data_IF_164541699387
#
_entry.id   IF_164541699387
#
_cell.length_a   1.000
_cell.length_b   1.000
_cell.length_c   1.000
_cell.angle_alpha   90.00
_cell.angle_beta   90.00
_cell.angle_gamma   90.00
#
_symmetry.space_group_name_H-M   'P 1'
#
loop_
_entity.id
_entity.type
_entity.pdbx_description
1 polymer ?
#
# COMPACT_ATOMS: atom_id res chain seq x y z
N UNK A 1 16.30 12.64 -5.39
CA UNK A 1 16.36 12.92 -3.42
C UNK A 1 15.05 13.34 -3.02
N UNK A 2 14.79 14.22 -4.00
CA UNK A 2 13.17 14.95 -2.72
C UNK A 2 12.10 14.02 -2.89
N UNK A 3 11.66 12.78 -3.92
CA UNK A 3 10.70 12.03 -3.10
C UNK A 3 11.41 11.27 -2.30
N UNK A 4 12.29 10.64 -2.01
CA UNK A 4 12.74 10.20 -0.70
C UNK A 4 12.73 11.07 0.35
N UNK A 5 12.82 12.36 -0.08
CA UNK A 5 13.42 13.46 1.45
C UNK A 5 11.66 13.32 2.12
N UNK A 6 10.77 13.35 0.64
CA UNK A 6 9.02 13.13 1.62
C UNK A 6 8.94 11.80 1.99
N UNK A 7 9.25 11.08 1.63
CA UNK A 7 8.70 9.72 2.27
C UNK A 7 9.63 9.57 3.39
N UNK A 8 10.78 10.07 4.11
CA UNK A 8 11.36 10.01 5.16
C UNK A 8 10.66 10.90 6.11
N UNK A 9 10.31 12.28 5.98
CA UNK A 9 9.49 12.70 6.35
C UNK A 9 8.26 12.37 7.01
N UNK A 10 7.64 11.87 6.21
CA UNK A 10 6.27 10.73 6.50
C UNK A 10 6.48 9.86 7.38
N UNK A 11 7.58 9.05 7.10
CA UNK A 11 8.09 8.15 8.35
C UNK A 11 8.23 8.65 9.18
N UNK A 12 8.82 9.62 9.51
CA UNK A 12 8.94 10.25 10.82
C UNK A 12 7.92 11.52 11.44
N UNK A 13 6.67 11.25 10.76
CA UNK A 13 5.60 11.45 10.83
C UNK A 13 4.87 11.16 11.42
N UNK A 14 4.48 10.08 10.65
CA UNK A 14 4.21 8.55 11.52
C UNK A 14 4.77 8.49 13.27
N UNK A 15 6.13 8.07 13.53
CA UNK A 15 6.68 8.10 14.30
C UNK A 15 6.78 9.11 15.30
N UNK A 16 7.12 10.31 15.31
CA UNK A 16 7.25 11.67 15.69
C UNK A 16 6.05 12.12 15.98
N UNK A 17 5.05 12.60 14.95
CA UNK A 17 4.18 13.65 14.77
C UNK A 17 3.16 13.62 15.41
N UNK A 18 2.96 12.44 16.40
CA UNK A 18 2.07 12.18 16.99
C UNK A 18 0.49 12.94 16.43
N UNK A 19 -0.58 14.23 16.96
CA UNK A 19 -2.16 14.15 16.52
C UNK A 19 -1.38 15.84 15.92
N UNK A 20 -0.03 15.82 16.18
CA UNK A 20 -0.16 17.99 15.70
C UNK A 20 1.02 17.39 14.06
N UNK A 21 1.12 16.62 13.92
CA UNK A 21 2.00 16.36 12.69
C UNK A 21 3.69 16.74 13.05
N UNK A 22 4.52 16.98 12.37
CA UNK A 22 5.92 17.49 12.42
C UNK A 22 5.91 19.36 12.23
N UNK A 23 6.87 19.77 13.12
CA UNK A 23 7.05 21.29 12.93
C UNK A 23 8.10 21.55 12.17
N UNK A 24 7.73 22.73 11.33
CA UNK A 24 8.50 23.16 10.32
C UNK A 24 9.96 23.32 10.91
N UNK A 25 10.77 23.04 12.25
CA UNK A 25 12.19 23.05 12.42
C UNK A 25 12.37 21.61 12.16
N UNK A 26 11.25 20.32 13.06
CA UNK A 26 11.78 19.15 12.86
C UNK A 26 11.92 18.74 11.47
N UNK A 27 10.86 19.21 10.04
CA UNK A 27 11.03 18.84 8.90
C UNK A 27 12.00 19.24 8.17
N UNK A 28 12.97 20.82 8.74
CA UNK A 28 14.31 20.78 8.38
C UNK A 28 14.94 20.07 8.61
N UNK A 29 15.20 19.93 10.15
CA UNK A 29 16.07 18.76 10.69
C UNK A 29 16.49 17.61 9.68
N UNK A 30 15.05 16.86 9.77
CA UNK A 30 15.11 15.38 9.08
C UNK A 30 15.50 16.00 7.58
N UNK A 31 15.15 16.77 6.56
CA UNK A 31 15.55 17.38 5.33
C UNK A 31 17.83 17.29 5.08
N UNK A 32 17.89 17.97 6.32
CA UNK A 32 19.50 17.64 6.24
C UNK A 32 20.07 16.67 6.72
N UNK A 33 19.38 16.10 7.68
CA UNK A 33 19.46 14.63 7.67
C UNK A 33 19.63 13.59 6.68
N UNK A 34 18.69 13.51 6.05
CA UNK A 34 18.94 12.64 4.74
C UNK A 34 19.42 13.06 3.94
N UNK A 35 20.01 14.68 3.53
CA UNK A 35 21.12 15.11 2.34
C UNK A 35 22.09 14.44 2.65
N UNK A 36 22.50 14.57 4.03
CA UNK A 36 24.17 14.11 4.76
C UNK A 36 23.88 12.52 4.67
N UNK A 37 23.37 11.57 4.89
CA UNK A 37 23.23 10.23 4.44
C UNK A 37 23.33 9.74 3.40
N UNK A 38 22.39 10.40 2.36
CA UNK A 38 22.41 9.99 1.05
C UNK A 38 23.83 10.21 0.46
N UNK A 39 24.20 11.09 0.87
CA UNK A 39 25.69 12.13 0.16
C UNK A 39 26.40 10.69 -0.28
N UNK A 40 26.87 9.90 0.93
CA UNK A 40 27.53 8.73 0.19
C UNK A 40 26.89 7.99 -1.10
N UNK A 41 25.61 7.47 -0.90
CA UNK A 41 24.79 6.83 -1.99
C UNK A 41 25.12 7.22 -3.49
N UNK A 42 24.76 8.72 -3.64
CA UNK A 42 24.74 9.35 -4.47
C UNK A 42 26.15 9.89 -5.20
N UNK A 43 27.13 9.63 -4.59
CA UNK A 43 28.18 9.63 -5.07
C UNK A 43 29.06 8.40 -5.44
N UNK A 44 28.66 7.41 -4.90
CA UNK A 44 28.59 5.71 -5.41
C UNK A 44 27.68 4.83 -5.36
N UNK A 45 26.53 4.99 -6.48
CA UNK A 45 25.57 3.93 -6.27
C UNK A 45 25.79 2.29 -5.83
N UNK A 46 25.61 2.28 -4.32
CA UNK A 46 25.58 0.51 -4.21
C UNK A 46 24.65 0.15 -3.02
N UNK A 47 24.10 -1.16 -3.27
CA UNK A 47 23.41 -1.44 -1.85
C UNK A 47 23.84 -1.70 -0.57
N UNK A 48 25.40 -1.52 -0.49
CA UNK A 48 26.06 -1.26 0.48
C UNK A 48 26.13 0.26 0.74
N UNK A 49 25.84 0.98 -0.02
CA UNK A 49 26.03 2.73 0.52
C UNK A 49 24.54 3.01 0.90
N UNK A 50 23.00 2.20 0.57
CA UNK A 50 21.97 2.70 0.70
C UNK A 50 21.94 2.91 2.02
N UNK A 51 21.08 4.25 3.06
CA UNK A 51 21.31 4.21 4.49
C UNK A 51 20.05 2.93 4.66
N UNK A 52 20.59 3.35 5.64
CA UNK A 52 19.29 2.58 6.78
C UNK A 52 18.64 3.54 8.16
N UNK A 53 17.68 3.30 8.93
CA UNK A 53 17.85 4.11 9.99
C UNK A 53 18.62 4.35 10.73
N UNK A 54 19.66 3.47 10.83
CA UNK A 54 20.75 3.71 12.34
C UNK A 54 20.99 5.08 11.51
N UNK A 55 21.53 4.86 10.40
CA UNK A 55 22.04 6.79 9.58
C UNK A 55 21.40 7.44 9.64
N UNK A 56 19.97 7.39 9.82
CA UNK A 56 19.30 8.74 10.27
C UNK A 56 19.30 9.18 11.29
N UNK A 57 19.34 8.29 12.02
CA UNK A 57 19.20 8.61 14.01
C UNK A 57 20.22 9.13 14.33
N UNK A 58 21.80 8.45 13.48
CA UNK A 58 22.90 9.06 13.97
C UNK A 58 22.71 10.21 13.77
N UNK A 59 22.61 10.78 12.41
CA UNK A 59 22.69 11.65 11.65
C UNK A 59 21.85 13.42 11.90
N UNK A 60 20.85 12.68 12.79
CA UNK A 60 19.93 13.47 13.63
C UNK A 60 20.85 13.66 14.91
N UNK A 61 21.16 13.19 15.60
CA UNK A 61 21.80 12.81 17.02
C UNK A 61 23.06 13.87 16.85
N UNK A 62 23.94 13.99 15.58
CA UNK A 62 25.14 14.99 15.28
C UNK A 62 24.82 16.15 15.03
N UNK A 63 23.20 16.40 15.25
CA UNK A 63 22.98 17.85 15.18
C UNK A 63 22.52 18.31 16.33
N UNK A 64 23.43 19.62 16.57
CA UNK A 64 23.20 20.47 18.15
C UNK A 64 21.85 21.02 18.27
N UNK A 65 20.54 20.57 17.98
CA UNK A 65 19.14 21.05 17.13
C UNK A 65 18.17 20.28 18.89
N UNK A 66 17.51 20.54 19.26
CA UNK A 66 16.66 19.80 20.45
C UNK A 66 15.46 18.72 20.16
N UNK A 67 15.45 19.80 18.91
CA UNK A 67 14.26 19.16 17.91
C UNK A 67 14.93 18.00 17.12
N UNK A 68 16.00 17.90 16.35
CA UNK A 68 16.71 16.72 15.84
C UNK A 68 16.82 16.19 16.83
N UNK A 69 17.29 15.87 18.34
CA UNK A 69 17.18 15.33 19.28
C UNK A 69 15.74 14.49 19.45
N UNK A 70 15.17 14.88 19.67
CA UNK A 70 13.78 13.99 19.94
C UNK A 70 13.40 13.43 18.98
N UNK A 71 13.51 14.06 17.54
CA UNK A 71 13.24 13.04 16.18
C UNK A 71 13.86 11.79 16.71
N UNK A 72 15.14 12.06 16.64
CA UNK A 72 16.36 10.68 17.70
C UNK A 72 15.55 9.68 18.18
N UNK A 73 15.52 10.37 19.26
CA UNK A 73 14.70 9.82 20.14
C UNK A 73 13.47 8.72 20.28
N UNK A 74 12.76 9.33 19.15
CA UNK A 74 11.66 8.65 18.46
C UNK A 74 12.06 7.50 18.20
N UNK A 75 13.15 7.69 17.16
CA UNK A 75 13.36 6.53 15.93
C UNK A 75 14.02 5.38 16.91
N UNK A 76 14.52 5.52 18.34
CA UNK A 76 15.15 4.40 19.12
C UNK A 76 14.64 2.87 19.04
N UNK A 77 13.42 3.14 19.54
CA UNK A 77 12.32 1.79 19.46
C UNK A 77 12.22 1.37 18.17
N UNK A 78 12.48 1.76 17.07
CA UNK A 78 12.85 1.48 15.46
C UNK A 78 14.48 0.92 15.03
N UNK A 79 14.99 1.71 15.34
CA UNK A 79 16.77 1.58 15.87
C UNK A 79 17.19 -0.08 16.42
N UNK A 80 16.75 0.19 17.95
CA UNK A 80 17.91 -0.40 18.72
C UNK A 80 16.56 -1.02 19.81
N UNK A 81 15.65 -0.85 19.80
CA UNK A 81 14.04 -1.37 20.38
C UNK A 81 13.75 -2.72 19.48
N UNK A 82 12.42 -2.55 20.17
CA UNK A 82 11.57 -4.32 19.75
C UNK A 82 11.05 -3.93 18.49
N UNK A 83 11.35 -2.65 17.98
CA UNK A 83 10.68 -2.70 16.75
C UNK A 83 11.58 -2.58 15.45
N UNK A 84 12.41 -3.41 15.67
CA UNK A 84 13.92 -2.96 14.57
C UNK A 84 14.00 -3.59 13.80
N UNK A 85 12.54 -4.28 12.96
CA UNK A 85 12.99 -5.42 11.45
C UNK A 85 12.86 -4.24 10.45
N UNK A 86 12.59 -2.89 10.09
CA UNK A 86 13.02 -2.10 9.22
C UNK A 86 14.71 -1.45 8.78
N UNK A 87 15.03 -1.56 10.01
CA UNK A 87 16.78 -0.83 10.57
C UNK A 87 17.84 -1.73 9.98
N UNK A 88 17.19 -2.78 8.87
CA UNK A 88 18.33 -3.72 8.25
C UNK A 88 17.92 -3.46 7.04
N UNK A 89 19.59 -3.87 6.23
CA UNK A 89 19.29 -4.03 4.71
C UNK A 89 18.39 -4.66 3.79
N UNK A 90 17.36 -4.42 2.84
CA UNK A 90 16.65 -5.17 2.05
C UNK A 90 17.61 -6.13 2.05
N UNK A 91 16.61 -7.48 1.91
CA UNK A 91 17.06 -9.00 1.75
C UNK A 91 15.87 -9.50 0.50
N UNK A 92 15.25 -8.79 0.47
CA UNK A 92 13.72 -8.99 -0.82
C UNK A 92 14.48 -9.37 -2.04
N UNK A 93 14.63 -10.12 -2.89
CA UNK A 93 15.35 -10.41 -4.37
C UNK A 93 13.88 -9.43 -5.66
N UNK A 94 14.36 -7.89 -5.40
CA UNK A 94 13.59 -7.45 -6.55
C UNK A 94 12.99 -7.92 -8.01
N UNK A 95 14.26 -7.99 -8.27
CA UNK A 95 14.45 -8.52 -9.63
C UNK A 95 13.57 -9.67 -9.95
N UNK A 96 12.77 -10.42 -9.21
CA UNK A 96 12.00 -11.60 -9.36
C UNK A 96 10.47 -10.91 -10.19
N UNK A 97 9.91 -11.59 -11.19
CA UNK A 97 8.72 -11.87 -11.72
C UNK A 97 7.77 -11.51 -10.95
N UNK A 98 7.43 -12.30 -10.11
CA UNK A 98 6.49 -11.96 -8.63
C UNK A 98 7.21 -11.23 -7.20
N UNK A 99 6.83 -10.35 -7.03
CA UNK A 99 7.20 -10.16 -5.83
C UNK A 99 5.89 -10.30 -4.64
N UNK A 100 6.13 -11.07 -3.44
CA UNK A 100 5.07 -10.84 -2.52
C UNK A 100 5.47 -10.03 -1.09
N UNK A 101 4.59 -9.36 -0.65
CA UNK A 101 5.44 -8.54 1.01
C UNK A 101 4.06 -9.25 1.43
N UNK A 102 4.33 -10.27 2.51
CA UNK A 102 3.47 -10.77 3.29
C UNK A 102 3.48 -9.80 4.77
N UNK A 103 2.37 -9.47 5.21
CA UNK A 103 2.24 -8.20 6.53
C UNK A 103 1.63 -8.69 7.60
N UNK A 104 1.11 -10.02 7.34
CA UNK A 104 -0.14 -10.79 8.44
C UNK A 104 0.35 -10.42 9.67
N UNK A 105 2.04 -10.83 10.17
CA UNK A 105 2.58 -11.08 11.36
C UNK A 105 3.19 -9.60 11.68
N UNK A 106 3.27 -8.88 11.65
CA UNK A 106 3.08 -7.36 12.01
C UNK A 106 2.42 -6.70 12.55
N UNK A 107 2.77 -6.33 13.73
CA UNK A 107 2.07 -5.69 14.90
C UNK A 107 1.48 -3.97 14.02
N UNK A 108 0.60 -3.76 14.86
CA UNK A 108 -0.61 -2.33 14.16
C UNK A 108 0.65 -1.65 14.09
N UNK A 109 1.69 -0.78 14.86
CA UNK A 109 2.24 0.16 14.68
C UNK A 109 3.05 -0.07 13.55
N UNK A 110 3.85 -1.73 13.42
CA UNK A 110 4.97 -1.81 12.36
C UNK A 110 4.17 -2.16 11.12
N UNK A 111 3.02 -2.24 10.99
CA UNK A 111 1.92 -2.74 9.81
C UNK A 111 2.00 -0.86 9.12
N UNK A 112 1.85 0.17 9.52
CA UNK A 112 1.63 1.44 9.50
C UNK A 112 3.22 1.87 8.68
N UNK A 113 4.06 1.79 9.40
CA UNK A 113 5.62 1.78 8.69
C UNK A 113 5.60 1.07 7.60
N UNK A 114 5.42 -0.58 7.58
CA UNK A 114 5.54 -1.60 6.78
C UNK A 114 4.48 -1.06 5.25
N UNK A 115 3.59 -0.78 5.24
CA UNK A 115 2.94 0.06 4.34
C UNK A 115 3.54 1.25 3.58
N UNK A 116 3.95 2.31 4.55
CA UNK A 116 4.40 3.27 3.98
C UNK A 116 6.20 2.61 2.86
N UNK A 117 7.16 2.24 3.85
CA UNK A 117 8.01 1.31 3.04
C UNK A 117 7.55 0.36 1.74
N UNK A 118 6.70 -0.43 1.57
CA UNK A 118 6.04 -1.61 0.79
C UNK A 118 6.05 -0.15 -0.65
N UNK A 119 5.04 0.59 -0.37
CA UNK A 119 4.45 1.55 -1.49
C UNK A 119 5.97 2.25 -2.15
N UNK A 120 6.79 2.79 -1.44
CA UNK A 120 8.41 3.24 -1.68
C UNK A 120 8.94 2.36 -2.89
N UNK A 121 8.63 0.85 -2.16
CA UNK A 121 9.40 0.27 -2.95
C UNK A 121 8.93 -0.33 -4.30
N UNK A 122 7.57 -0.52 -4.37
CA UNK A 122 6.72 -0.09 -5.78
C UNK A 122 6.93 0.65 -6.05
N UNK A 123 6.82 2.36 -5.74
CA UNK A 123 6.88 2.99 -6.75
C UNK A 123 8.35 3.42 -7.30
N UNK A 124 9.09 2.83 -7.16
CA UNK A 124 10.98 2.20 -7.63
C UNK A 124 11.05 1.40 -8.34
N UNK A 125 9.69 0.05 -8.05
CA UNK A 125 9.86 -0.94 -9.19
C UNK A 125 8.81 -0.63 -10.09
N UNK A 126 8.03 0.24 -10.21
CA UNK A 126 7.02 1.02 -11.17
C UNK A 126 7.89 2.26 -12.49
N UNK A 127 8.51 2.50 -11.36
CA UNK A 127 9.60 4.00 -11.89
C UNK A 127 10.78 3.35 -12.98
N UNK A 128 11.13 1.78 -12.19
CA UNK A 128 12.06 0.61 -13.70
C UNK A 128 11.55 0.21 -14.17
N UNK A 129 10.28 -0.30 -13.97
CA UNK A 129 9.95 -0.99 -15.17
C UNK A 129 9.16 -0.13 -16.52
N UNK A 130 9.01 1.30 -16.02
CA UNK A 130 8.80 2.14 -17.22
C UNK A 130 9.86 2.61 -17.92
N UNK A 131 10.99 2.61 -17.38
CA UNK A 131 12.29 2.88 -18.19
C UNK A 131 12.73 1.94 -18.96
N UNK A 132 12.26 0.69 -19.02
CA UNK A 132 12.49 -0.73 -19.44
C UNK A 132 11.45 -0.56 -20.59
N UNK A 133 10.35 -0.36 -20.43
CA UNK A 133 9.31 -0.27 -21.08
C UNK A 133 8.21 -1.40 -20.88
N UNK A 134 8.30 -1.96 -19.20
CA UNK A 134 7.44 -2.79 -18.77
C UNK A 134 6.17 -2.31 -18.08
N UNK A 135 5.11 -2.96 -18.44
CA UNK A 135 4.22 -2.72 -17.28
C UNK A 135 4.13 -3.63 -15.82
N UNK A 136 3.63 -2.79 -14.56
CA UNK A 136 3.66 -3.64 -13.70
C UNK A 136 2.36 -3.64 -13.20
N UNK A 137 2.17 -4.74 -12.36
CA UNK A 137 0.88 -5.08 -11.79
C UNK A 137 0.89 -5.16 -10.26
N UNK A 138 0.57 -4.34 -9.87
CA UNK A 138 0.02 -3.91 -7.97
C UNK A 138 -0.54 -4.24 -7.49
N UNK A 139 -0.91 -5.61 -6.79
CA UNK A 139 -2.12 -6.24 -6.39
C UNK A 139 -2.03 -5.69 -4.71
N UNK A 140 -3.00 -5.46 -3.87
CA UNK A 140 -3.40 -5.16 -2.58
C UNK A 140 -4.14 -5.41 -2.80
N UNK A 141 -4.27 -6.49 -1.25
CA UNK A 141 -5.41 -7.23 -0.28
C UNK A 141 -5.32 -6.78 0.84
N UNK A 142 -6.86 -6.90 1.05
CA UNK A 142 -7.07 -5.90 2.12
C UNK A 142 -6.96 -4.57 2.19
N UNK A 143 -7.16 -3.94 0.76
CA UNK A 143 -6.90 -2.82 0.71
C UNK A 143 -7.85 -1.63 1.58
N UNK A 144 -8.49 -2.00 1.93
CA UNK A 144 -9.39 -1.14 3.34
C UNK A 144 -8.60 -0.73 4.59
N UNK A 145 -7.56 -1.38 4.77
CA UNK A 145 -6.63 -1.36 5.48
C UNK A 145 -5.55 -0.15 5.28
N UNK A 146 -5.70 0.10 4.14
CA UNK A 146 -4.62 0.90 3.79
C UNK A 146 -5.50 2.81 3.75
N UNK A 147 -6.73 2.74 3.90
CA UNK A 147 -7.71 3.73 4.14
C UNK A 147 -8.63 3.98 5.72
N UNK A 148 -7.45 3.17 6.72
CA UNK A 148 -7.95 3.47 7.80
C UNK A 148 -7.86 4.40 8.59
N UNK A 149 -6.19 5.42 8.12
CA UNK A 149 -5.22 6.12 8.26
C UNK A 149 -5.33 7.47 7.18
N UNK A 150 -5.56 8.48 8.06
CA UNK A 150 -5.57 9.44 6.38
C UNK A 150 -4.17 9.99 6.06
N UNK A 151 -3.23 9.72 6.51
CA UNK A 151 -1.75 9.50 5.75
C UNK A 151 -1.94 8.65 4.75
N UNK A 152 -2.05 7.24 5.46
CA UNK A 152 -1.85 5.82 4.01
C UNK A 152 -2.65 5.90 2.85
N UNK A 153 -4.29 6.83 3.35
CA UNK A 153 -5.21 6.59 2.29
C UNK A 153 -4.53 7.77 1.50
N UNK A 154 -4.29 9.34 2.03
CA UNK A 154 -3.48 10.56 0.90
C UNK A 154 -2.52 9.54 0.01
N UNK A 155 -1.79 9.05 0.63
CA UNK A 155 -0.65 8.45 -0.24
C UNK A 155 -1.39 7.17 -1.35
N UNK A 156 -1.93 6.39 -0.69
CA UNK A 156 -2.41 5.22 -1.74
C UNK A 156 -3.53 6.05 -2.76
N UNK A 157 -4.17 7.32 -2.82
CA UNK A 157 -5.07 7.70 -3.82
C UNK A 157 -3.80 8.25 -5.01
N UNK A 158 -3.15 8.35 -4.14
CA UNK A 158 -1.18 9.53 -4.88
C UNK A 158 -0.81 8.43 -5.51
N UNK A 159 -0.60 6.99 -5.16
CA UNK A 159 -0.25 6.04 -6.44
C UNK A 159 -1.08 5.37 -7.20
N UNK A 160 -2.73 5.54 -6.77
CA UNK A 160 -3.89 4.86 -7.81
C UNK A 160 -3.66 6.58 -9.12
N UNK A 161 -3.70 7.12 -8.65
CA UNK A 161 -3.30 8.29 -9.60
C UNK A 161 -2.59 8.42 -10.55
N UNK A 162 -1.24 8.26 -9.68
CA UNK A 162 0.18 8.16 -10.38
C UNK A 162 0.36 7.58 -11.50
N UNK A 163 0.24 5.40 -11.04
CA UNK A 163 0.28 4.46 -11.57
C UNK A 163 -0.22 4.64 -12.83
N UNK A 164 -0.86 4.53 -13.24
CA UNK A 164 -2.26 4.77 -14.38
C UNK A 164 -0.88 5.53 -15.42
N UNK A 165 -0.81 6.73 -15.06
CA UNK A 165 0.57 7.09 -15.94
C UNK A 165 1.92 6.66 -15.89
N UNK A 166 1.91 5.81 -15.50
CA UNK A 166 3.93 5.49 -15.03
C UNK A 166 3.83 4.02 -15.65
N UNK A 167 2.42 3.28 -16.48
CA UNK A 167 2.71 2.20 -16.87
C UNK A 167 2.45 0.63 -15.62
N UNK A 168 2.00 1.48 -14.17
CA UNK A 168 1.50 0.41 -13.12
C UNK A 168 0.38 0.12 -13.70
N UNK A 169 -0.31 -0.62 -13.29
CA UNK A 169 -1.63 -1.20 -13.11
C UNK A 169 -2.05 -1.48 -11.63
N UNK A 170 -2.66 -0.64 -10.79
CA UNK A 170 -2.89 -0.88 -9.52
C UNK A 170 -4.64 -1.75 -9.30
N UNK A 171 -4.42 -2.79 -8.21
CA UNK A 171 -5.59 -3.61 -7.99
C UNK A 171 -5.85 -3.71 -6.57
N UNK A 172 -6.81 -3.01 -5.91
CA UNK A 172 -7.33 -3.43 -4.72
C UNK A 172 -8.63 -4.56 -4.40
N UNK A 173 -8.21 -5.15 -3.28
CA UNK A 173 -9.22 -6.72 -3.28
C UNK A 173 -9.48 -5.86 -1.41
N UNK A 174 -10.55 -5.97 -1.23
CA UNK A 174 -11.21 -5.80 -0.06
C UNK A 174 -12.12 -6.91 0.15
N UNK A 175 -12.89 -7.24 1.54
CA UNK A 175 -14.15 -7.49 1.49
C UNK A 175 -14.97 -6.74 2.70
N UNK A 176 -14.13 -6.00 3.52
CA UNK A 176 -15.12 -4.61 4.36
C UNK A 176 -15.43 -3.39 3.44
N UNK A 177 -16.47 -3.75 3.21
CA UNK A 177 -17.20 -2.48 2.31
C UNK A 177 -17.50 -1.28 2.93
N UNK A 178 -17.39 -1.58 4.36
CA UNK A 178 -18.07 -0.29 5.02
C UNK A 178 -16.74 0.57 5.96
N UNK A 179 -15.49 -0.14 5.79
CA UNK A 179 -14.07 0.69 6.24
C UNK A 179 -13.64 0.87 5.25
N UNK A 180 -13.31 0.38 4.04
CA UNK A 180 -13.28 1.27 2.25
C UNK A 180 -14.53 2.65 2.53
N UNK A 181 -15.62 2.34 2.44
CA UNK A 181 -16.23 3.24 2.42
C UNK A 181 -16.19 4.81 3.27
N UNK A 182 -15.87 4.25 4.34
CA UNK A 182 -15.79 5.29 5.82
C UNK A 182 -14.68 6.50 5.33
N UNK A 183 -13.53 6.09 4.69
CA UNK A 183 -12.84 7.12 3.81
C UNK A 183 -13.00 7.90 3.06
N UNK A 184 -13.14 8.94 2.67
CA UNK A 184 -13.26 10.23 2.11
C UNK A 184 -12.50 9.81 0.92
N UNK A 185 -10.89 9.57 0.79
CA UNK A 185 -10.25 9.42 0.03
C UNK A 185 -10.68 8.32 -1.24
N UNK A 186 -11.92 7.10 -0.95
CA UNK A 186 -12.51 6.35 -1.99
C UNK A 186 -13.06 7.15 -2.81
N UNK A 187 -13.69 7.90 -3.18
CA UNK A 187 -14.39 8.44 -3.99
C UNK A 187 -13.75 8.90 -5.36
N UNK A 188 -12.63 9.14 -5.03
CA UNK A 188 -11.64 9.59 -5.80
C UNK A 188 -10.75 8.01 -6.47
N UNK A 189 -10.85 7.22 -6.19
CA UNK A 189 -9.99 5.87 -6.34
C UNK A 189 -11.36 5.37 -7.14
N UNK A 190 -12.61 5.10 -6.78
CA UNK A 190 -13.48 4.62 -7.86
C UNK A 190 -13.71 5.59 -9.02
N UNK A 191 -13.57 7.07 -8.96
CA UNK A 191 -13.68 7.89 -10.14
C UNK A 191 -12.77 7.75 -11.22
N UNK A 192 -11.76 7.18 -10.36
CA UNK A 192 -10.22 6.71 -11.65
C UNK A 192 -10.10 5.05 -11.95
N UNK A 193 -11.31 5.07 -11.44
CA UNK A 193 -11.19 3.12 -11.07
C UNK A 193 -12.20 2.67 -12.53
N UNK A 194 -11.67 2.82 -13.76
CA UNK A 194 -12.81 2.11 -14.91
C UNK A 194 -13.13 0.89 -15.14
N UNK A 195 -12.57 -0.34 -14.26
CA UNK A 195 -13.11 -1.53 -14.06
C UNK A 195 -13.12 -1.96 -12.61
N UNK A 196 -14.39 -3.01 -12.01
CA UNK A 196 -14.45 -3.08 -10.63
C UNK A 196 -15.20 -4.76 -11.28
N UNK A 197 -14.78 -5.59 -10.14
CA UNK A 197 -14.92 -6.69 -10.24
C UNK A 197 -16.00 -7.11 -8.43
N UNK A 198 -17.02 -7.23 -8.89
CA UNK A 198 -17.81 -7.08 -7.54
C UNK A 198 -18.24 -8.73 -7.36
N UNK A 199 -17.97 -9.09 -6.86
CA UNK A 199 -18.63 -11.11 -6.27
C UNK A 199 -19.58 -10.36 -5.23
N UNK A 200 -20.57 -11.75 -5.07
CA UNK A 200 -21.75 -11.26 -4.15
C UNK A 200 -21.15 -10.98 -2.77
N UNK A 201 -22.18 -9.79 -2.20
CA UNK A 201 -21.69 -8.99 -1.04
C UNK A 201 -23.33 -9.88 0.04
N UNK A 202 -23.26 -9.64 1.51
CA UNK A 202 -23.88 -8.99 2.16
C UNK A 202 -24.70 -8.16 1.74
N UNK A 203 -26.23 -8.69 2.42
CA UNK A 203 -27.20 -7.72 1.99
C UNK A 203 -26.73 -5.91 2.04
N UNK A 204 -26.65 -5.83 3.47
CA UNK A 204 -26.31 -4.52 3.76
C UNK A 204 -25.15 -3.98 2.92
N UNK A 205 -24.35 -4.25 2.76
CA UNK A 205 -23.31 -3.95 2.24
C UNK A 205 -23.39 -3.61 0.34
N UNK A 206 -24.16 -4.68 0.07
CA UNK A 206 -24.83 -4.79 -1.24
C UNK A 206 -25.82 -3.13 -1.62
N UNK A 207 -26.35 -2.72 -1.01
CA UNK A 207 -26.75 -1.98 -1.19
C UNK A 207 -26.29 -0.62 -1.18
N UNK A 208 -25.05 -0.50 -0.10
CA UNK A 208 -24.88 0.67 -0.29
C UNK A 208 -23.46 0.93 -1.07
N UNK A 209 -23.03 -0.42 -1.81
CA UNK A 209 -22.26 -0.46 -3.10
C UNK A 209 -23.05 -0.15 -4.22
N UNK A 210 -24.40 -0.79 -4.32
CA UNK A 210 -25.45 -0.46 -5.34
C UNK A 210 -25.64 1.33 -5.52
N UNK A 211 -26.20 1.84 -4.33
CA UNK A 211 -25.81 3.79 -4.44
C UNK A 211 -24.75 4.40 -5.28
N UNK A 212 -23.68 3.72 -4.73
CA UNK A 212 -22.26 4.02 -4.92
C UNK A 212 -21.74 4.11 -6.13
N UNK A 213 -22.13 3.12 -6.84
CA UNK A 213 -21.46 2.31 -8.17
C UNK A 213 -22.99 2.60 -9.31
N UNK A 214 -24.07 3.51 -8.65
CA UNK A 214 -25.13 3.69 -9.75
C UNK A 214 -25.49 2.28 -10.28
N UNK A 215 -26.29 1.36 -9.37
CA UNK A 215 -26.23 0.15 -10.01
C UNK A 215 -27.95 0.12 -9.90
N UNK A 216 -28.71 -0.04 -11.40
CA UNK A 216 -29.94 -0.12 -11.13
C UNK A 216 -30.67 -1.52 -10.46
N UNK A 217 -31.73 -1.28 -10.14
CA UNK A 217 -32.55 -2.38 -9.28
C UNK A 217 -32.50 -3.90 -9.88
N UNK A 218 -32.55 -3.75 -11.50
CA UNK A 218 -32.68 -5.15 -12.22
C UNK A 218 -31.29 -5.62 -12.28
N UNK A 219 -29.99 -4.83 -12.18
CA UNK A 219 -28.75 -5.51 -12.33
C UNK A 219 -28.60 -6.09 -10.79
N UNK A 220 -29.46 -5.40 -10.16
CA UNK A 220 -28.82 -5.96 -8.51
C UNK A 220 -29.94 -7.17 -8.08
N UNK A 221 -30.69 -7.27 -8.85
CA UNK A 221 -31.36 -8.85 -8.54
C UNK A 221 -31.01 -9.31 -9.52
N UNK A 222 -29.87 -9.58 -10.18
CA UNK A 222 -29.34 -10.44 -10.81
C UNK A 222 -27.72 -11.08 -9.57
N UNK A 223 -27.76 -10.16 -9.19
CA UNK A 223 -26.99 -10.81 -7.97
C UNK A 223 -27.89 -10.83 -6.72
N UNK A 224 -29.15 -11.33 -6.19
CA UNK A 224 -29.60 -11.37 -5.09
C UNK A 224 -29.53 -12.22 -4.61
N UNK A 225 -28.90 -13.55 -5.57
CA UNK A 225 -29.19 -15.02 -4.89
C UNK A 225 -28.16 -15.62 -5.91
N UNK A 226 -26.62 -14.85 -5.95
CA UNK A 226 -25.38 -15.18 -6.70
C UNK A 226 -25.09 -16.34 -5.68
N UNK A 227 -24.54 -17.39 -6.53
CA UNK A 227 -23.38 -18.60 -5.85
C UNK A 227 -22.14 -17.68 -5.96
N UNK A 228 -21.24 -18.50 -5.23
CA UNK A 228 -19.89 -18.87 -5.11
C UNK A 228 -19.17 -18.30 -6.73
N UNK A 229 -18.40 -17.49 -7.24
CA UNK A 229 -18.03 -17.33 -8.33
C UNK A 229 -18.80 -16.43 -9.29
N UNK A 230 -19.95 -15.77 -9.04
CA UNK A 230 -21.36 -14.68 -9.62
C UNK A 230 -21.01 -13.74 -8.71
N UNK A 231 -20.71 -12.30 -9.92
CA UNK A 231 -21.24 -10.99 -9.61
C UNK A 231 -21.45 -10.04 -10.62
N UNK A 232 -21.30 -8.95 -10.71
CA UNK A 232 -21.08 -7.94 -11.85
C UNK A 232 -19.58 -7.53 -11.91
N UNK A 233 -19.54 -7.29 -13.44
CA UNK A 233 -18.42 -7.03 -13.69
C UNK A 233 -18.33 -5.44 -14.62
N UNK A 234 -17.73 -4.05 -14.02
CA UNK A 234 -18.26 -2.86 -14.03
C UNK A 234 -16.58 -2.61 -15.47
N UNK A 235 -17.44 -2.34 -16.29
CA UNK A 235 -16.16 -2.03 -17.56
C UNK A 235 -16.75 -0.26 -17.86
N UNK A 236 -16.09 1.26 -17.69
CA UNK A 236 -16.74 2.53 -17.86
C UNK A 236 -18.16 1.97 -17.35
N UNK A 237 -19.28 2.73 -18.51
CA UNK A 237 -20.24 2.34 -17.80
C UNK A 237 -20.98 1.30 -18.17
N UNK A 238 -20.37 0.45 -18.82
CA UNK A 238 -21.05 -1.16 -18.76
C UNK A 238 -20.61 -1.90 -17.51
N UNK A 239 -22.00 -2.55 -17.75
CA UNK A 239 -22.45 -3.40 -16.11
C UNK A 239 -22.68 -5.00 -16.92
N UNK A 240 -21.77 -5.69 -16.77
CA UNK A 240 -21.75 -7.24 -16.96
C UNK A 240 -22.17 -8.41 -15.89
N UNK A 241 -22.91 -8.69 -16.04
CA UNK A 241 -23.27 -9.78 -14.75
C UNK A 241 -22.45 -11.06 -15.58
N UNK A 242 -21.89 -11.94 -14.70
CA UNK A 242 -20.73 -13.47 -14.91
C UNK A 242 -21.57 -13.97 -14.01
N UNK A 243 -21.21 -15.61 -14.48
CA UNK A 243 -21.04 -16.66 -13.68
C UNK A 243 -19.50 -17.38 -14.22
N UNK A 244 -18.61 -17.41 -13.22
CA UNK A 244 -17.35 -17.91 -13.22
C UNK A 244 -17.65 -19.68 -12.39
N UNK A 245 -17.81 -20.75 -13.18
CA UNK A 245 -18.07 -21.84 -12.36
C UNK A 245 -16.44 -22.77 -12.50
N UNK A 246 -15.79 -21.92 -11.60
CA UNK A 246 -13.75 -22.55 -11.92
C UNK A 246 -13.59 -23.79 -11.89
N UNK A 247 -13.16 -24.37 -13.07
CA UNK A 247 -13.28 -26.09 -12.63
C UNK A 247 -12.39 -26.59 -11.59
N UNK A 248 -13.47 -27.59 -10.79
CA UNK A 248 -12.28 -27.88 -9.51
C UNK A 248 -11.47 -29.05 -9.61
N UNK A 249 -11.29 -29.75 -11.38
CA UNK A 249 -10.27 -30.84 -10.77
C UNK A 249 -9.44 -30.75 -11.81
N UNK A 250 -9.10 -29.44 -11.77
CA UNK A 250 -7.80 -28.59 -12.30
C UNK A 250 -6.57 -28.45 -11.13
N UNK A 251 -5.10 -28.46 -11.49
CA UNK A 251 -4.32 -28.50 -10.33
C UNK A 251 -4.03 -27.35 -9.88
N UNK A 252 -4.73 -25.83 -11.01
CA UNK A 252 -4.85 -24.74 -10.49
C UNK A 252 -6.07 -24.27 -9.55
N UNK A 253 -7.15 -25.08 -9.21
CA UNK A 253 -7.89 -24.78 -8.32
C UNK A 253 -7.14 -25.45 -7.02
N UNK A 254 -6.65 -26.95 -6.98
CA UNK A 254 -6.21 -27.24 -6.17
C UNK A 254 -5.20 -26.52 -5.40
N UNK A 255 -4.30 -25.19 -6.21
CA UNK A 255 -3.51 -24.97 -5.84
C UNK A 255 -3.84 -23.21 -5.06
N UNK A 256 -5.25 -22.99 -5.62
CA UNK A 256 -5.98 -21.92 -5.43
C UNK A 256 -6.89 -21.74 -4.06
N UNK A 257 -7.43 -22.92 -4.01
CA UNK A 257 -8.54 -22.58 -2.93
C UNK A 257 -8.03 -22.56 -1.60
N UNK A 258 -8.97 -21.89 -1.02
CA UNK A 258 -9.30 -21.24 0.56
C UNK A 258 -9.61 -21.83 1.21
N UNK A 259 -10.48 -23.09 0.51
CA UNK A 259 -11.34 -23.40 1.29
C UNK A 259 -10.98 -25.06 2.48
N UNK A 260 -10.30 -24.96 3.43
CA UNK A 260 -9.96 -25.56 4.75
C UNK A 260 -10.43 -26.90 4.16
N UNK A 261 -11.64 -27.42 3.89
CA UNK A 261 -11.81 -28.81 3.80
C UNK A 261 -11.84 -29.67 2.63
N UNK A 262 -11.46 -28.48 1.31
CA UNK A 262 -10.67 -28.83 -0.15
C UNK A 262 -9.66 -29.53 -0.29
N UNK A 263 -8.48 -28.49 0.82
CA UNK A 263 -7.54 -27.99 1.04
C UNK A 263 -6.96 -29.30 1.88
N UNK A 264 -7.16 -30.37 2.00
CA UNK A 264 -6.63 -31.77 2.23
C UNK A 264 -7.18 -33.17 1.48
N UNK A 265 -6.01 -33.07 1.02
CA UNK A 265 -5.50 -34.50 0.24
C UNK A 265 -4.30 -34.96 -0.42
#
# INVERSE_FOLDING_TARGET
LFLKTEFIISLCELVAGGRGGLLPQEISAIDRAVRKIYQSYLSEPSPVNLPILDDLQQALMDQESGEARQIADSLEIYVNGSLNIFNKRTNVDMHNRLVCFDIKDLGNQLKKLGMLIFQDQIWSRVTTNRKAGNCTRYYIDEFHLLLKEAQTATYSVEIWKRFRKWGGIPTGITQNIKDLLASREIENIFENSDFIYMLSQAGGDREILARQLNISPHQLSHINKSREGEGLMFYGDVIIPFKDHFPKNTQLYQIMTTKPSESRG
#
